data_IF_252523346105
#
_entry.id   IF_252523346105
#
_cell.length_a   1.000
_cell.length_b   1.000
_cell.length_c   1.000
_cell.angle_alpha   90.00
_cell.angle_beta   90.00
_cell.angle_gamma   90.00
#
_symmetry.space_group_name_H-M   'P 1'
#
loop_
_entity.id
_entity.type
_entity.pdbx_description
1 polymer ?
#
# COMPACT_ATOMS: atom_id res chain seq x y z
N UNK A 1 -56.01 -23.37 -50.07
CA UNK A 1 -54.99 -24.25 -49.59
C UNK A 1 -54.03 -23.89 -48.93
N UNK A 2 -53.68 -24.19 -47.25
CA UNK A 2 -52.65 -23.80 -46.54
C UNK A 2 -52.45 -22.16 -46.44
N UNK A 3 -52.68 -21.79 -44.94
CA UNK A 3 -52.31 -21.54 -43.99
C UNK A 3 -50.87 -21.47 -43.83
N UNK A 4 -49.94 -20.30 -42.80
CA UNK A 4 -50.92 -19.16 -42.03
C UNK A 4 -49.83 -18.75 -41.17
N UNK A 5 -50.80 -17.71 -40.49
CA UNK A 5 -50.23 -17.20 -38.82
C UNK A 5 -48.68 -16.80 -38.93
N UNK A 6 -48.74 -15.59 -38.18
CA UNK A 6 -49.27 -14.71 -37.20
C UNK A 6 -47.79 -14.01 -36.53
N UNK A 7 -48.13 -12.61 -36.38
CA UNK A 7 -47.54 -11.74 -35.43
C UNK A 7 -48.67 -10.41 -34.61
N UNK A 8 -48.77 -10.94 -33.53
CA UNK A 8 -50.03 -9.91 -32.52
C UNK A 8 -49.22 -8.84 -31.93
N UNK A 9 -49.20 -7.55 -31.99
CA UNK A 9 -48.81 -6.18 -30.87
C UNK A 9 -50.32 -6.17 -30.17
N UNK A 10 -50.51 -6.21 -28.95
CA UNK A 10 -51.35 -5.40 -28.36
C UNK A 10 -51.10 -4.10 -27.36
N UNK A 11 -51.49 -2.76 -27.43
CA UNK A 11 -51.08 -1.54 -26.85
C UNK A 11 -52.23 -1.93 -25.74
N UNK A 12 -52.34 -1.40 -24.75
CA UNK A 12 -53.05 -0.93 -23.65
C UNK A 12 -53.23 0.15 -23.43
N UNK A 13 -54.31 0.88 -22.98
CA UNK A 13 -54.51 2.22 -22.95
C UNK A 13 -55.06 2.90 -21.22
N UNK A 14 -54.56 3.52 -20.82
CA UNK A 14 -54.73 3.97 -18.87
C UNK A 14 -56.11 3.98 -18.10
N UNK A 15 -55.49 3.98 -17.32
CA UNK A 15 -56.40 3.43 -15.87
C UNK A 15 -56.78 5.04 -15.25
N UNK A 16 -57.39 5.20 -14.93
CA UNK A 16 -58.28 6.49 -13.91
C UNK A 16 -58.04 6.41 -12.25
N UNK A 17 -57.80 7.56 -11.78
CA UNK A 17 -57.80 7.64 -10.36
C UNK A 17 -59.09 6.69 -9.51
N UNK A 18 -59.04 6.78 -8.90
CA UNK A 18 -60.18 5.81 -7.56
C UNK A 18 -60.03 6.97 -6.22
N UNK A 19 -60.89 7.97 -5.93
CA UNK A 19 -60.80 8.74 -4.53
C UNK A 19 -61.32 7.39 -3.55
N UNK A 20 -61.37 8.09 -2.06
CA UNK A 20 -61.87 6.87 -1.16
C UNK A 20 -61.56 7.76 0.34
N UNK A 21 -62.67 7.60 1.03
CA UNK A 21 -63.02 8.74 1.76
C UNK A 21 -61.81 8.05 3.54
N UNK A 22 -61.81 9.64 3.91
CA UNK A 22 -61.05 9.19 5.75
C UNK A 22 -62.03 9.00 6.61
N UNK A 23 -61.64 9.06 7.52
CA UNK A 23 -61.99 9.14 8.86
C UNK A 23 -60.53 8.75 10.09
N UNK A 24 -60.30 9.72 11.17
CA UNK A 24 -59.23 9.86 11.69
C UNK A 24 -58.91 9.03 12.72
N UNK A 25 -57.18 8.86 12.49
CA UNK A 25 -57.20 7.88 13.73
C UNK A 25 -56.31 8.57 14.28
N UNK A 26 -56.03 8.82 15.89
CA UNK A 26 -55.55 10.18 16.91
C UNK A 26 -53.89 10.14 17.17
N UNK A 27 -53.74 11.00 17.23
CA UNK A 27 -51.82 11.18 17.20
C UNK A 27 -51.96 11.19 19.03
N UNK A 28 -50.83 9.90 19.77
CA UNK A 28 -50.62 10.78 20.83
C UNK A 28 -50.05 11.64 21.09
N UNK A 29 -50.90 12.85 22.23
CA UNK A 29 -50.12 14.02 22.48
C UNK A 29 -49.49 13.20 24.00
N UNK A 30 -48.48 13.68 23.60
CA UNK A 30 -47.76 13.64 25.10
C UNK A 30 -47.65 14.70 25.94
N UNK A 31 -47.60 15.15 27.23
CA UNK A 31 -48.05 16.11 27.58
C UNK A 31 -47.17 17.30 27.92
N UNK A 32 -47.11 18.35 27.80
CA UNK A 32 -46.20 19.44 28.35
C UNK A 32 -45.91 19.48 29.60
N UNK A 33 -44.46 18.80 29.76
CA UNK A 33 -43.87 18.66 31.26
C UNK A 33 -43.39 20.47 31.34
N UNK A 34 -44.21 21.22 32.57
CA UNK A 34 -43.58 22.62 32.97
C UNK A 34 -42.04 22.27 33.35
N UNK A 35 -40.88 22.18 33.29
CA UNK A 35 -39.42 22.53 33.72
C UNK A 35 -39.48 24.09 34.27
N UNK A 36 -39.50 24.29 35.23
CA UNK A 36 -39.07 25.66 35.90
C UNK A 36 -37.47 25.93 35.81
N UNK A 37 -37.10 27.06 35.45
CA UNK A 37 -35.44 27.37 35.58
C UNK A 37 -35.72 28.25 37.05
N UNK A 38 -34.23 27.78 37.67
CA UNK A 38 -33.72 28.61 38.49
C UNK A 38 -33.19 29.80 37.96
N UNK A 39 -33.67 30.79 38.87
CA UNK A 39 -33.19 32.44 38.54
C UNK A 39 -31.89 32.69 39.09
N UNK A 40 -30.56 33.28 38.22
CA UNK A 40 -29.51 33.99 38.98
C UNK A 40 -29.85 34.60 40.09
N UNK A 41 -28.53 33.65 41.02
CA UNK A 41 -27.88 34.36 42.04
C UNK A 41 -26.56 34.58 41.94
N UNK A 42 -26.10 36.50 42.12
CA UNK A 42 -25.03 37.08 42.29
C UNK A 42 -23.92 36.73 43.34
N UNK A 43 -23.29 36.41 43.57
CA UNK A 43 -22.33 36.70 45.28
C UNK A 43 -21.34 37.37 44.52
N UNK A 44 -20.78 38.03 45.53
CA UNK A 44 -20.39 39.32 45.50
C UNK A 44 -19.50 39.05 46.33
N UNK A 45 -17.83 39.15 46.13
CA UNK A 45 -16.62 38.64 46.75
C UNK A 45 -15.71 39.34 47.85
N UNK A 46 -15.58 39.51 48.88
CA UNK A 46 -14.41 39.80 50.12
C UNK A 46 -14.97 39.49 51.37
N UNK A 47 -13.91 39.88 52.52
CA UNK A 47 -12.31 38.70 52.29
C UNK A 47 -11.93 38.00 53.71
N UNK A 48 -10.87 37.53 53.06
CA UNK A 48 -9.81 36.64 54.78
C UNK A 48 -9.77 36.02 55.88
N UNK A 49 -8.89 35.34 56.14
CA UNK A 49 -7.98 35.14 56.23
C UNK A 49 -7.07 33.52 56.74
N UNK A 50 -5.81 33.61 56.67
CA UNK A 50 -4.70 32.67 57.48
C UNK A 50 -5.12 31.09 57.25
N UNK A 51 -3.68 30.27 56.32
CA UNK A 51 -3.14 29.34 57.20
C UNK A 51 -1.68 29.64 56.11
N UNK A 52 -0.79 29.00 57.08
CA UNK A 52 0.64 29.04 57.05
C UNK A 52 1.68 28.17 55.95
N UNK A 53 2.26 28.85 54.99
CA UNK A 53 3.50 27.94 54.41
C UNK A 53 3.96 27.18 55.28
N UNK A 54 4.31 25.88 55.01
CA UNK A 54 5.99 24.94 55.08
C UNK A 54 7.02 25.10 54.95
N UNK A 55 7.93 25.62 55.72
CA UNK A 55 9.50 25.46 55.74
C UNK A 55 10.35 25.35 54.75
N UNK A 56 10.95 25.98 53.85
CA UNK A 56 12.23 25.90 53.52
C UNK A 56 13.52 25.78 53.95
N UNK A 57 14.02 24.79 53.51
CA UNK A 57 15.48 24.40 54.50
C UNK A 57 16.52 24.79 53.93
N UNK A 58 17.15 26.11 54.70
CA UNK A 58 18.52 27.14 54.35
C UNK A 58 19.32 26.07 55.30
N UNK A 59 20.52 25.40 54.33
CA UNK A 59 21.60 25.24 55.00
C UNK A 59 22.75 26.01 54.43
N UNK A 60 23.41 26.83 55.47
CA UNK A 60 24.62 27.88 55.33
C UNK A 60 25.87 27.54 54.77
N UNK A 61 26.40 28.52 53.85
CA UNK A 61 27.58 28.30 53.34
C UNK A 61 28.92 28.91 54.52
N UNK A 62 30.09 28.47 54.43
CA UNK A 62 30.90 28.77 55.06
C UNK A 62 32.11 29.08 53.64
N UNK A 63 33.03 30.28 53.51
CA UNK A 63 33.65 30.41 52.43
C UNK A 63 34.86 30.48 53.15
N UNK A 64 35.56 30.43 51.88
CA UNK A 64 37.26 30.45 51.36
C UNK A 64 38.61 29.30 52.03
N UNK A 65 39.23 28.61 51.29
CA UNK A 65 40.51 28.79 50.74
C UNK A 65 40.94 27.85 49.24
N UNK A 66 41.51 28.65 48.98
CA UNK A 66 42.26 27.60 47.30
C UNK A 66 43.01 27.01 48.04
N UNK A 67 43.37 25.58 47.08
CA UNK A 67 44.20 24.89 46.91
C UNK A 67 44.08 24.29 45.54
N UNK A 68 44.47 24.16 44.32
CA UNK A 68 44.73 23.18 43.31
C UNK A 68 45.06 21.92 43.30
N UNK A 69 44.34 21.11 43.56
CA UNK A 69 44.29 19.97 42.87
C UNK A 69 43.80 19.33 41.53
N UNK A 70 44.57 18.73 40.74
CA UNK A 70 44.58 18.15 39.42
C UNK A 70 43.37 17.16 39.28
N UNK A 71 42.48 17.25 38.25
CA UNK A 71 41.79 16.64 37.66
C UNK A 71 41.92 15.14 37.36
N UNK A 72 41.33 14.63 38.14
CA UNK A 72 41.79 12.86 37.69
C UNK A 72 40.25 12.69 37.31
N UNK A 73 40.80 12.73 36.09
CA UNK A 73 39.86 11.75 35.10
C UNK A 73 39.47 10.61 35.36
N UNK A 74 38.78 9.84 36.01
CA UNK A 74 38.31 8.49 35.68
C UNK A 74 38.18 8.13 34.55
N UNK A 75 38.72 7.87 33.76
CA UNK A 75 38.72 6.99 32.65
C UNK A 75 37.66 5.22 32.82
N UNK A 76 36.22 5.88 32.34
CA UNK A 76 35.31 4.89 32.42
C UNK A 76 35.49 4.35 31.14
N UNK A 77 36.48 3.36 31.00
CA UNK A 77 36.47 2.49 30.13
C UNK A 77 35.49 1.77 29.77
N UNK A 78 34.38 2.15 28.16
CA UNK A 78 33.38 1.61 27.98
C UNK A 78 33.91 0.38 27.29
N UNK A 79 34.05 -1.14 28.06
CA UNK A 79 33.87 -1.91 27.38
C UNK A 79 32.69 -1.84 26.07
N UNK A 80 34.33 -2.82 25.24
CA UNK A 80 33.86 -2.42 23.77
C UNK A 80 32.46 -3.06 23.13
N UNK A 81 31.90 -1.83 23.02
CA UNK A 81 30.35 -1.57 21.72
C UNK A 81 31.35 -3.07 20.68
N UNK A 82 30.59 -4.36 20.36
CA UNK A 82 31.11 -5.34 19.66
C UNK A 82 29.60 -4.43 18.27
N UNK A 83 30.82 -4.11 17.12
CA UNK A 83 30.16 -3.70 16.18
C UNK A 83 29.63 -4.40 15.41
N UNK A 84 28.20 -4.99 15.89
CA UNK A 84 27.29 -5.60 15.44
C UNK A 84 27.35 -5.51 13.59
N UNK A 85 27.83 -6.54 12.80
CA UNK A 85 27.44 -6.24 11.16
C UNK A 85 26.28 -7.00 10.98
N UNK A 86 25.30 -5.99 10.37
CA UNK A 86 23.93 -6.93 10.34
C UNK A 86 23.86 -7.42 8.90
N UNK A 87 24.93 -6.89 7.69
CA UNK A 87 24.83 -7.46 6.50
C UNK A 87 25.16 -8.87 7.03
N UNK A 88 26.18 -9.27 7.39
CA UNK A 88 26.58 -10.66 7.82
C UNK A 88 25.24 -11.16 9.10
N UNK A 89 24.77 -10.85 9.64
CA UNK A 89 23.55 -11.10 10.16
C UNK A 89 22.38 -11.34 9.90
N UNK A 90 22.32 -10.45 8.30
CA UNK A 90 21.02 -10.79 7.34
C UNK A 90 21.32 -12.32 6.62
N UNK A 91 22.60 -12.79 6.17
CA UNK A 91 23.10 -13.94 5.86
C UNK A 91 22.69 -14.86 6.44
N UNK A 92 22.96 -14.72 7.78
CA UNK A 92 23.18 -15.63 8.64
C UNK A 92 22.10 -16.23 9.05
N UNK A 93 20.97 -15.07 9.04
CA UNK A 93 19.02 -15.33 9.02
C UNK A 93 18.19 -15.88 8.00
N UNK A 94 19.16 -15.97 6.69
CA UNK A 94 18.26 -16.25 5.75
C UNK A 94 17.57 -17.24 5.51
N UNK A 95 17.59 -18.16 5.60
CA UNK A 95 16.84 -19.68 5.98
C UNK A 95 16.22 -19.89 7.70
N UNK A 96 16.79 -19.04 8.63
CA UNK A 96 16.11 -19.13 9.57
C UNK A 96 14.22 -18.66 9.67
N UNK A 97 13.54 -19.33 10.62
CA UNK A 97 11.91 -19.57 10.49
C UNK A 97 11.81 -17.72 11.39
N UNK A 98 10.69 -17.39 10.83
CA UNK A 98 10.06 -15.65 11.33
C UNK A 98 10.25 -15.81 12.86
N UNK A 99 9.92 -16.99 13.94
CA UNK A 99 10.01 -17.35 15.19
C UNK A 99 11.53 -17.35 15.69
N UNK A 100 12.49 -17.96 14.88
CA UNK A 100 13.84 -17.77 15.50
C UNK A 100 14.41 -16.53 15.31
N UNK A 101 14.11 -15.32 14.01
CA UNK A 101 13.89 -14.08 13.63
C UNK A 101 13.57 -13.39 14.43
N UNK A 102 11.97 -13.25 15.24
CA UNK A 102 11.52 -12.55 16.15
C UNK A 102 11.99 -12.87 17.65
N UNK A 103 12.59 -13.86 17.93
CA UNK A 103 13.13 -14.25 19.37
C UNK A 103 14.70 -13.17 19.56
N UNK A 104 15.28 -13.61 18.35
CA UNK A 104 16.62 -13.01 18.51
C UNK A 104 16.68 -11.29 18.27
N UNK A 105 15.40 -10.93 17.62
CA UNK A 105 15.47 -9.24 17.91
C UNK A 105 14.85 -8.93 18.86
N UNK A 106 13.92 -9.75 19.33
CA UNK A 106 13.30 -9.09 21.16
C UNK A 106 14.37 -9.23 21.96
N UNK A 107 15.19 -10.65 21.94
CA UNK A 107 16.29 -10.97 22.91
C UNK A 107 17.38 -10.02 22.81
N UNK A 108 17.92 -9.23 21.33
CA UNK A 108 18.67 -8.22 21.29
C UNK A 108 18.23 -6.81 21.65
N UNK A 109 17.43 -6.29 21.68
CA UNK A 109 17.20 -4.97 22.08
C UNK A 109 16.19 -4.86 22.81
N UNK A 110 15.09 -5.64 23.23
CA UNK A 110 14.48 -5.69 24.49
C UNK A 110 13.40 -4.77 24.52
N UNK A 111 13.30 -3.54 25.44
CA UNK A 111 12.26 -2.41 25.37
C UNK A 111 12.57 -1.42 24.02
N UNK A 112 13.46 -1.52 23.90
CA UNK A 112 14.50 -0.52 22.35
C UNK A 112 13.55 -1.02 20.92
N UNK A 113 12.88 -2.17 21.30
CA UNK A 113 12.59 -2.53 19.55
C UNK A 113 10.64 -2.78 19.81
N UNK A 114 9.63 -2.30 18.72
CA UNK A 114 9.01 -2.45 18.39
C UNK A 114 7.85 -2.65 17.24
N UNK A 115 7.18 -3.35 17.60
CA UNK A 115 6.08 -4.03 16.49
C UNK A 115 5.64 -2.83 15.82
N UNK A 116 5.69 -2.79 14.38
CA UNK A 116 4.92 -2.16 13.52
C UNK A 116 4.11 -2.71 12.80
N UNK A 117 2.52 -2.61 13.69
CA UNK A 117 1.24 -3.16 13.12
C UNK A 117 0.13 -2.15 12.29
N UNK A 118 -0.07 -2.79 11.24
CA UNK A 118 -0.93 -2.04 10.46
C UNK A 118 -2.25 -2.39 10.08
N UNK A 119 -2.63 -3.35 11.22
CA UNK A 119 -4.18 -3.57 11.39
C UNK A 119 -4.84 -4.56 10.04
N UNK A 120 -3.67 -5.25 9.77
CA UNK A 120 -3.85 -6.15 8.25
C UNK A 120 -3.49 -7.67 8.26
N UNK A 121 -2.87 -8.32 7.54
CA UNK A 121 -2.57 -10.09 7.74
C UNK A 121 -0.94 -9.46 8.73
N UNK A 122 -0.28 -8.93 9.03
CA UNK A 122 0.63 -8.62 9.52
C UNK A 122 0.24 -8.96 11.18
N UNK A 123 -0.51 -8.96 11.44
CA UNK A 123 -0.85 -9.59 12.55
C UNK A 123 -0.27 -10.76 12.92
N UNK A 124 0.14 -11.15 11.92
CA UNK A 124 1.47 -12.80 12.30
C UNK A 124 2.34 -12.34 13.09
N UNK A 125 3.19 -11.17 12.92
CA UNK A 125 3.97 -10.27 13.87
C UNK A 125 4.02 -10.76 15.01
N UNK A 126 2.67 -10.21 15.68
CA UNK A 126 2.27 -10.00 16.57
C UNK A 126 1.99 -11.67 17.42
N UNK A 127 1.66 -12.61 16.44
CA UNK A 127 1.30 -14.12 16.86
C UNK A 127 3.08 -14.41 17.30
N UNK A 128 4.14 -14.00 15.93
CA UNK A 128 5.00 -14.69 16.21
C UNK A 128 5.91 -13.91 17.68
N UNK A 129 5.26 -12.72 18.13
CA UNK A 129 5.90 -12.19 19.13
C UNK A 129 5.61 -13.29 20.66
N UNK A 130 4.11 -12.97 20.47
CA UNK A 130 3.50 -13.59 21.59
C UNK A 130 3.82 -14.85 21.89
N UNK A 131 4.51 -16.03 20.94
CA UNK A 131 4.80 -17.22 20.55
C UNK A 131 6.51 -17.02 21.28
N UNK A 132 7.29 -16.28 20.97
CA UNK A 132 8.46 -16.36 21.99
C UNK A 132 8.20 -16.37 23.46
N UNK A 133 7.08 -16.07 24.23
CA UNK A 133 6.94 -15.45 25.30
C UNK A 133 7.87 -14.62 26.13
N UNK A 134 8.56 -13.88 25.16
CA UNK A 134 9.14 -12.21 25.45
C UNK A 134 8.36 -11.26 25.68
N UNK A 135 8.64 -10.06 26.59
CA UNK A 135 7.95 -9.10 26.56
C UNK A 135 8.00 -8.14 25.11
N UNK A 136 6.93 -7.83 24.65
CA UNK A 136 7.38 -6.89 23.00
C UNK A 136 6.28 -5.89 22.94
N UNK A 137 6.86 -4.46 21.97
CA UNK A 137 5.75 -3.43 22.25
C UNK A 137 5.47 -3.28 20.70
N UNK A 138 3.86 -3.01 20.78
CA UNK A 138 3.21 -2.90 19.17
C UNK A 138 2.79 -1.34 19.26
N UNK A 139 3.67 -0.94 17.89
CA UNK A 139 2.23 1.13 17.48
C UNK A 139 1.98 0.74 16.05
N UNK A 140 0.73 1.48 16.36
CA UNK A 140 0.22 1.63 14.87
C UNK A 140 0.15 3.02 14.36
N UNK A 141 0.25 3.19 13.11
CA UNK A 141 -0.13 4.59 12.66
C UNK A 141 -1.06 4.71 12.55
N UNK A 142 -2.17 5.28 13.05
CA UNK A 142 -3.54 5.88 13.01
C UNK A 142 -3.36 7.06 12.03
N UNK A 143 -4.08 7.26 10.41
CA UNK A 143 -3.79 8.51 9.84
C UNK A 143 -5.27 9.11 10.18
N UNK A 144 -6.28 8.42 10.91
CA UNK A 144 -7.22 9.22 11.05
C UNK A 144 -8.49 9.14 9.62
N UNK A 145 -8.07 8.29 9.08
CA UNK A 145 -8.48 7.55 7.71
C UNK A 145 -8.77 5.85 7.46
N UNK A 146 -8.29 5.28 8.79
CA UNK A 146 -8.63 3.82 8.53
C UNK A 146 -9.57 3.38 8.61
N UNK A 147 -10.17 2.28 7.71
CA UNK A 147 -11.33 1.44 8.07
C UNK A 147 -11.69 1.57 9.67
N UNK A 148 -13.53 1.83 9.24
CA UNK A 148 -13.57 1.75 10.84
C UNK A 148 -13.50 -0.07 11.08
N UNK A 149 -13.49 -1.30 10.41
CA UNK A 149 -12.81 -2.25 10.47
C UNK A 149 -11.59 -2.58 11.05
N UNK A 150 -10.56 -1.54 11.03
CA UNK A 150 -9.62 -1.59 11.07
C UNK A 150 -9.28 -1.28 12.75
N UNK A 151 -10.32 -0.10 12.89
CA UNK A 151 -9.89 -0.04 14.49
C UNK A 151 -10.34 -0.78 15.16
N UNK A 152 -11.52 -1.40 14.61
CA UNK A 152 -12.44 -2.85 15.71
C UNK A 152 -11.41 -3.81 15.83
N UNK A 153 -10.32 -4.35 14.69
CA UNK A 153 -9.78 -5.34 14.57
C UNK A 153 -8.43 -4.65 15.68
N UNK A 154 -8.03 -3.85 16.30
CA UNK A 154 -7.00 -3.14 16.93
C UNK A 154 -7.23 -3.19 18.48
N UNK A 155 -8.68 -2.95 18.77
CA UNK A 155 -9.16 -3.33 19.86
C UNK A 155 -9.75 -5.39 19.91
N UNK A 156 -10.19 -5.73 18.74
CA UNK A 156 -10.45 -7.24 18.87
C UNK A 156 -8.35 -7.64 19.12
N UNK A 157 -7.60 -6.93 18.87
CA UNK A 157 -6.12 -7.40 19.00
C UNK A 157 -5.68 -7.44 20.43
N UNK A 158 -5.61 -5.87 20.61
CA UNK A 158 -5.54 -5.58 22.46
C UNK A 158 -5.83 -6.56 23.17
N UNK A 159 -7.42 -7.10 23.40
CA UNK A 159 -7.95 -7.78 24.04
C UNK A 159 -7.31 -9.57 24.23
N UNK A 160 -7.04 -9.99 22.30
CA UNK A 160 -6.69 -10.89 22.39
C UNK A 160 -5.21 -11.50 22.97
N UNK A 161 -4.41 -10.37 22.81
CA UNK A 161 -3.23 -10.69 23.15
C UNK A 161 -2.76 -10.58 24.61
N UNK A 162 -3.33 -9.21 25.37
CA UNK A 162 -3.49 -8.72 26.26
C UNK A 162 -2.18 -7.85 26.53
N UNK A 163 -2.08 -6.71 24.96
CA UNK A 163 -1.26 -5.51 24.75
C UNK A 163 -2.13 -4.63 24.61
N UNK A 164 -0.98 -3.64 24.85
CA UNK A 164 -1.53 -2.31 24.60
C UNK A 164 -0.64 -1.51 23.44
N UNK A 165 -1.37 -1.01 22.83
CA UNK A 165 -0.78 -0.91 20.99
C UNK A 165 -0.42 0.83 20.61
N UNK A 166 0.11 1.24 21.20
CA UNK A 166 0.85 2.63 21.13
C UNK A 166 0.43 3.48 19.97
N UNK A 167 -0.44 4.21 20.24
CA UNK A 167 -1.20 5.05 18.68
C UNK A 167 -0.48 5.87 18.02
N UNK A 168 -0.23 6.33 16.97
CA UNK A 168 0.18 7.30 16.30
C UNK A 168 -0.05 8.01 15.59
N UNK A 169 -0.74 9.32 16.15
CA UNK A 169 -1.69 10.52 15.29
C UNK A 169 -0.85 11.33 14.45
N UNK A 170 -1.45 12.13 13.32
CA UNK A 170 -0.91 12.82 12.58
C UNK A 170 -0.48 14.15 13.50
N UNK A 171 0.19 15.19 13.05
CA UNK A 171 0.01 16.74 13.58
C UNK A 171 -1.53 17.36 12.91
N UNK A 172 -2.02 18.20 14.19
CA UNK A 172 -3.25 18.51 13.55
C UNK A 172 -2.99 19.85 12.77
N UNK A 173 -2.06 20.02 13.05
CA UNK A 173 -2.37 22.06 12.19
C UNK A 173 -1.71 21.36 10.49
N UNK A 174 -0.47 20.38 10.70
CA UNK A 174 -0.36 19.79 9.49
C UNK A 174 -1.56 19.19 8.50
N UNK A 175 -2.38 18.61 9.46
CA UNK A 175 -3.47 17.71 8.45
C UNK A 175 -4.66 19.01 8.36
N UNK A 176 -4.46 20.25 9.10
CA UNK A 176 -5.44 21.17 8.49
C UNK A 176 -4.93 21.90 7.97
N UNK A 177 -3.98 22.33 7.76
CA UNK A 177 -3.22 22.85 6.45
C UNK A 177 -3.63 22.05 5.22
N UNK A 178 -2.85 21.27 5.23
CA UNK A 178 -2.90 20.35 3.81
C UNK A 178 -4.26 20.18 3.58
N UNK A 179 -5.56 19.55 4.26
CA UNK A 179 -7.23 19.79 3.92
C UNK A 179 -7.63 21.39 3.79
N UNK A 180 -7.25 21.99 4.30
CA UNK A 180 -7.78 23.90 4.11
C UNK A 180 -7.16 23.64 2.34
N UNK A 181 -6.03 23.44 2.45
CA UNK A 181 -5.39 24.13 1.10
C UNK A 181 -5.84 23.11 0.03
N UNK A 182 -6.05 21.96 -0.04
CA UNK A 182 -6.24 20.91 -0.64
C UNK A 182 -7.37 20.35 -0.81
N UNK A 183 -8.09 20.09 0.18
CA UNK A 183 -9.43 19.34 0.72
C UNK A 183 -9.16 17.95 0.58
N UNK A 184 -10.50 16.94 1.41
CA UNK A 184 -9.94 15.66 2.26
C UNK A 184 -9.34 14.63 1.22
N UNK A 185 -9.04 14.79 -0.12
CA UNK A 185 -8.93 13.22 -1.27
C UNK A 185 -8.12 14.03 -2.20
N UNK A 186 -6.99 15.24 -1.75
CA UNK A 186 -6.21 15.30 -2.51
C UNK A 186 -5.33 14.46 -3.31
N UNK A 187 -5.15 13.23 -2.69
CA UNK A 187 -4.23 12.01 -3.18
C UNK A 187 -4.50 11.51 -4.39
N UNK A 188 -5.84 11.73 -4.72
CA UNK A 188 -6.67 11.42 -6.65
C UNK A 188 -6.01 11.94 -7.59
N UNK A 189 -5.69 13.24 -7.22
CA UNK A 189 -5.12 14.34 -8.02
C UNK A 189 -3.98 14.40 -7.94
N UNK A 190 -3.12 14.76 -6.86
CA UNK A 190 -1.80 15.21 -7.00
C UNK A 190 -0.92 13.53 -5.88
N UNK A 191 -1.50 12.47 -6.07
CA UNK A 191 -0.72 11.32 -5.81
C UNK A 191 -0.93 11.47 -4.05
N UNK A 192 -0.59 9.91 -3.94
CA UNK A 192 -0.79 9.82 -2.23
C UNK A 192 0.37 10.62 -1.54
N UNK A 193 1.56 10.72 -2.19
CA UNK A 193 2.68 10.97 -1.09
C UNK A 193 2.86 12.06 -0.18
N UNK A 194 2.52 12.88 -0.72
CA UNK A 194 1.69 15.05 0.71
C UNK A 194 0.98 14.23 2.01
N UNK A 195 0.03 13.17 1.14
CA UNK A 195 -1.23 13.00 2.51
C UNK A 195 -0.24 11.73 3.28
N UNK A 196 0.61 10.86 2.61
CA UNK A 196 1.21 10.31 3.79
C UNK A 196 1.96 10.29 4.24
N UNK A 197 2.57 11.42 3.31
CA UNK A 197 4.50 12.13 3.98
C UNK A 197 3.13 12.42 5.57
N UNK A 198 2.36 13.47 5.47
CA UNK A 198 1.96 14.06 6.95
C UNK A 198 1.15 13.27 7.56
N UNK A 199 0.40 11.97 7.34
CA UNK A 199 -0.16 11.31 8.10
C UNK A 199 0.05 10.42 8.41
N UNK A 200 1.31 9.73 7.96
CA UNK A 200 2.07 8.38 8.26
C UNK A 200 3.74 8.35 8.30
N UNK A 201 4.34 9.03 7.52
CA UNK A 201 5.75 9.58 7.45
C UNK A 201 6.11 9.81 8.55
N UNK A 202 5.90 11.82 8.74
CA UNK A 202 5.76 12.24 9.80
C UNK A 202 5.33 11.79 11.50
N UNK A 203 4.55 11.08 11.75
CA UNK A 203 4.20 10.19 12.78
C UNK A 203 4.93 8.43 12.45
N UNK A 204 6.07 8.12 11.82
CA UNK A 204 6.49 7.16 12.15
C UNK A 204 7.64 7.85 12.05
N UNK A 205 8.00 8.51 11.77
CA UNK A 205 9.70 9.36 12.29
C UNK A 205 9.72 9.62 13.62
N UNK A 206 8.57 10.01 14.49
CA UNK A 206 8.03 10.40 16.03
C UNK A 206 8.57 9.20 16.37
N UNK A 207 7.67 8.37 16.08
CA UNK A 207 7.39 6.65 16.54
C UNK A 207 9.02 6.02 16.90
N UNK A 208 9.77 6.14 15.98
CA UNK A 208 11.37 5.26 15.23
C UNK A 208 12.30 6.06 16.23
N UNK A 209 11.96 7.54 16.47
CA UNK A 209 13.14 8.63 17.28
C UNK A 209 12.85 7.78 18.65
N UNK A 210 12.13 7.22 19.37
CA UNK A 210 12.63 6.61 20.32
C UNK A 210 12.82 5.27 20.90
N UNK A 211 13.16 4.40 19.56
CA UNK A 211 13.55 2.93 19.37
C UNK A 211 14.92 2.58 18.54
N UNK A 212 15.66 1.97 19.01
CA UNK A 212 17.18 1.39 18.58
C UNK A 212 16.70 0.41 17.38
N UNK A 213 16.08 -0.43 17.41
CA UNK A 213 15.22 -1.08 16.29
C UNK A 213 13.39 -0.76 16.05
N UNK A 214 13.19 -1.61 15.37
CA UNK A 214 11.60 -2.23 14.47
C UNK A 214 11.55 -3.24 13.64
N UNK A 215 10.67 -4.03 14.30
CA UNK A 215 9.83 -4.67 13.03
C UNK A 215 8.72 -4.23 12.33
N UNK A 216 9.16 -4.92 11.10
CA UNK A 216 7.84 -4.92 10.01
C UNK A 216 7.30 -5.91 9.43
N UNK A 217 6.11 -5.64 8.97
CA UNK A 217 5.47 -6.99 8.22
C UNK A 217 5.45 -6.95 6.73
N UNK A 218 6.66 -6.43 6.07
CA UNK A 218 6.94 -6.32 5.11
C UNK A 218 7.70 -8.26 3.99
N UNK A 219 6.92 -8.57 3.25
CA UNK A 219 7.17 -9.42 2.59
C UNK A 219 7.72 -9.08 0.70
N UNK A 220 8.87 -10.76 0.62
CA UNK A 220 8.90 -9.98 -0.65
C UNK A 220 7.93 -9.87 -1.80
N UNK A 221 7.06 -11.15 -1.73
CA UNK A 221 5.78 -11.42 -2.53
C UNK A 221 4.95 -10.17 -2.67
N UNK A 222 5.05 -9.35 -1.54
CA UNK A 222 4.20 -8.41 -1.21
C UNK A 222 4.01 -7.34 -2.65
N UNK A 223 4.81 -7.12 -3.28
CA UNK A 223 5.28 -6.12 -4.29
C UNK A 223 6.08 -6.88 -5.44
N UNK A 224 5.93 -7.07 -6.52
CA UNK A 224 6.52 -7.19 -7.88
C UNK A 224 7.44 -6.33 -7.62
N UNK A 225 8.93 -6.58 -7.89
CA UNK A 225 10.05 -5.51 -7.78
C UNK A 225 10.29 -4.38 -6.92
N UNK A 226 9.58 -4.10 -6.09
CA UNK A 226 10.05 -3.10 -5.26
C UNK A 226 10.44 -3.89 -4.21
N UNK A 227 9.91 -4.65 -3.92
CA UNK A 227 10.47 -5.51 -2.70
C UNK A 227 11.21 -6.80 -2.56
N UNK A 228 11.39 -7.23 -4.04
CA UNK A 228 11.63 -8.59 -4.37
C UNK A 228 13.20 -8.80 -3.65
N UNK A 229 14.14 -7.65 -2.97
CA UNK A 229 14.97 -7.25 -1.96
C UNK A 229 15.40 -7.25 -0.94
N UNK A 230 14.20 -7.16 0.11
CA UNK A 230 13.69 -6.61 0.99
C UNK A 230 15.14 -7.98 2.29
N UNK A 231 15.76 -7.43 2.78
CA UNK A 231 16.63 -8.16 4.04
C UNK A 231 15.57 -8.62 5.28
N UNK A 232 16.51 -9.57 5.84
CA UNK A 232 15.59 -9.87 6.99
C UNK A 232 15.91 -9.45 8.29
N UNK A 233 17.13 -8.69 8.19
CA UNK A 233 17.54 -7.31 8.58
C UNK A 233 18.41 -5.91 8.15
N UNK A 234 18.48 -5.10 8.76
CA UNK A 234 19.20 -3.93 7.92
C UNK A 234 19.67 -2.86 8.85
N UNK A 235 19.86 -1.97 8.37
CA UNK A 235 20.12 -0.92 9.14
C UNK A 235 19.19 0.17 8.28
N UNK A 236 18.75 0.75 9.22
CA UNK A 236 17.09 1.34 8.16
C UNK A 236 17.52 2.67 7.14
N UNK A 237 17.48 2.49 5.92
CA UNK A 237 17.88 3.16 4.85
C UNK A 237 17.05 4.93 5.07
N UNK A 238 15.81 4.76 5.46
CA UNK A 238 14.85 6.22 5.71
C UNK A 238 14.78 6.87 6.99
N UNK A 239 15.17 6.17 7.82
CA UNK A 239 14.83 6.73 9.25
C UNK A 239 15.78 6.64 10.49
N UNK A 240 16.06 7.53 11.42
CA UNK A 240 16.94 7.09 12.67
C UNK A 240 16.01 7.24 13.37
N UNK A 241 16.84 6.62 14.74
CA UNK A 241 16.48 5.88 15.59
C UNK A 241 17.01 6.30 17.01
N UNK A 242 16.94 6.12 18.12
CA UNK A 242 16.90 6.82 19.29
C UNK A 242 18.19 7.78 19.66
N UNK A 243 19.72 6.54 18.88
CA UNK A 243 21.24 6.86 18.64
C UNK A 243 21.08 8.49 17.71
N UNK A 244 20.25 9.06 17.11
CA UNK A 244 20.23 9.82 15.93
C UNK A 244 21.44 9.80 14.90
N UNK A 245 21.05 10.20 13.71
CA UNK A 245 22.07 10.05 12.47
C UNK A 245 22.25 8.61 12.04
N UNK A 246 22.95 8.58 10.72
CA UNK A 246 22.82 7.74 9.99
C UNK A 246 23.42 6.14 11.16
N UNK A 247 22.53 5.26 10.68
CA UNK A 247 23.06 3.94 11.14
C UNK A 247 22.67 3.87 12.44
N UNK A 248 21.48 4.56 12.89
CA UNK A 248 20.92 4.55 14.33
C UNK A 248 19.89 3.65 14.28
N UNK A 249 18.96 3.22 13.29
CA UNK A 249 18.05 2.27 13.29
C UNK A 249 17.95 0.88 12.50
N UNK A 250 18.07 -0.01 13.36
CA UNK A 250 17.57 -1.36 13.02
C UNK A 250 16.12 -1.88 12.72
N UNK A 251 16.11 -2.24 11.33
CA UNK A 251 14.62 -2.74 10.96
C UNK A 251 14.84 -4.23 10.73
N UNK A 252 13.67 -4.75 11.56
CA UNK A 252 14.00 -6.17 11.11
C UNK A 252 12.46 -6.67 9.99
N UNK A 253 12.67 -7.61 9.33
CA UNK A 253 11.36 -8.47 8.25
C UNK A 253 10.99 -9.75 8.60
N UNK A 254 10.90 -10.32 10.03
CA UNK A 254 10.88 -11.91 10.17
C UNK A 254 10.34 -12.64 9.24
N UNK A 255 9.33 -11.98 8.03
CA UNK A 255 8.43 -12.35 6.99
C UNK A 255 8.66 -12.48 5.93
N UNK A 256 9.97 -11.53 5.28
CA UNK A 256 10.76 -11.57 4.57
C UNK A 256 10.66 -12.45 3.43
N UNK A 257 10.85 -13.84 3.82
CA UNK A 257 10.90 -14.73 3.16
C UNK A 257 9.18 -16.00 3.00
N UNK A 258 8.64 -15.48 3.47
CA UNK A 258 7.01 -16.03 3.56
C UNK A 258 6.37 -15.81 2.59
N UNK A 259 5.78 -17.02 1.96
CA UNK A 259 4.82 -16.21 0.99
C UNK A 259 3.54 -16.08 1.66
N UNK A 260 2.57 -15.02 0.96
CA UNK A 260 1.44 -14.48 1.61
C UNK A 260 0.68 -15.79 1.53
N UNK A 261 0.41 -17.32 1.21
CA UNK A 261 -0.82 -17.88 0.98
C UNK A 261 0.10 -19.40 2.47
N UNK A 262 1.29 -18.72 2.74
CA UNK A 262 2.06 -19.49 4.25
C UNK A 262 1.39 -18.55 5.23
N UNK A 263 1.74 -17.14 4.95
CA UNK A 263 0.97 -16.06 6.30
C UNK A 263 -0.75 -16.58 6.67
N UNK A 264 -1.27 -16.95 5.32
CA UNK A 264 -2.57 -17.17 5.58
C UNK A 264 -2.79 -18.62 6.25
N UNK A 265 -2.29 -19.40 6.10
CA UNK A 265 -1.94 -20.54 6.49
C UNK A 265 -1.84 -20.81 7.93
N UNK A 266 -0.74 -19.90 8.65
CA UNK A 266 -0.51 -19.74 9.96
C UNK A 266 -1.52 -19.38 10.47
N UNK A 267 -2.13 -18.37 10.42
CA UNK A 267 -2.60 -17.31 10.81
C UNK A 267 -4.29 -18.04 10.96
N UNK A 268 -4.69 -18.83 10.38
CA UNK A 268 -5.76 -19.78 10.61
C UNK A 268 -5.82 -21.15 11.40
N UNK A 269 -4.50 -21.85 11.60
CA UNK A 269 -4.01 -22.77 12.09
C UNK A 269 -3.86 -22.41 13.63
N UNK A 270 -3.08 -21.26 14.29
CA UNK A 270 -3.08 -20.84 15.04
C UNK A 270 -4.33 -20.38 15.80
N UNK A 271 -5.26 -20.21 14.58
CA UNK A 271 -6.38 -19.02 15.17
C UNK A 271 -6.63 -17.71 15.46
N UNK A 272 -5.77 -16.99 14.57
CA UNK A 272 -5.62 -15.63 14.86
C UNK A 272 -6.30 -14.81 14.59
N UNK A 273 -6.96 -14.14 15.32
CA UNK A 273 -8.13 -13.12 14.70
C UNK A 273 -7.82 -12.19 13.26
N UNK A 274 -8.39 -12.22 12.79
CA UNK A 274 -8.27 -11.12 11.27
C UNK A 274 -9.40 -10.16 11.13
N UNK A 275 -8.44 -8.87 10.79
CA UNK A 275 -9.47 -8.02 10.02
C UNK A 275 -10.50 -8.49 8.82
N UNK A 276 -11.80 -8.12 9.51
CA UNK A 276 -13.05 -8.34 9.06
C UNK A 276 -13.32 -8.21 7.58
N UNK A 277 -12.10 -7.58 6.65
CA UNK A 277 -12.23 -6.70 5.12
C UNK A 277 -12.17 -8.15 4.62
N UNK A 278 -10.79 -8.71 4.95
CA UNK A 278 -10.12 -10.01 4.51
C UNK A 278 -11.54 -10.87 3.72
N UNK A 279 -12.41 -10.90 4.37
CA UNK A 279 -13.76 -11.89 4.04
C UNK A 279 -14.09 -11.04 2.79
N UNK A 280 -14.04 -9.99 2.49
CA UNK A 280 -14.89 -9.05 1.71
C UNK A 280 -14.02 -8.52 0.06
N UNK A 281 -13.09 -9.57 0.22
CA UNK A 281 -11.70 -9.38 -0.62
C UNK A 281 -10.61 -8.33 -0.85
N UNK A 282 -10.77 -7.41 0.47
CA UNK A 282 -9.33 -7.19 0.45
C UNK A 282 -8.05 -8.09 1.01
N UNK A 283 -7.17 -8.24 0.05
CA UNK A 283 -5.92 -8.35 0.12
C UNK A 283 -5.38 -7.75 0.88
N UNK A 284 -4.67 -6.72 0.58
CA UNK A 284 -3.88 -5.64 0.95
C UNK A 284 -4.32 -4.49 1.63
N UNK A 285 -4.57 -4.19 2.94
CA UNK A 285 -5.03 -3.52 3.60
C UNK A 285 -4.54 -1.83 4.09
N UNK A 286 -5.18 -0.86 4.27
CA UNK A 286 -4.48 0.34 4.41
C UNK A 286 -5.62 1.01 4.68
N UNK A 287 -5.43 2.89 4.74
CA UNK A 287 -6.40 3.44 4.61
C UNK A 287 -8.08 3.55 3.74
N UNK A 288 -8.82 3.82 3.91
CA UNK A 288 -9.81 3.57 3.45
C UNK A 288 -10.20 4.12 2.07
N UNK A 289 -10.04 5.59 1.93
CA UNK A 289 -10.29 6.28 0.70
C UNK A 289 -8.81 5.45 -0.05
N UNK A 290 -7.86 5.30 0.24
CA UNK A 290 -6.81 4.59 -0.40
C UNK A 290 -6.49 3.22 -0.76
N UNK A 291 -7.74 2.31 -0.35
CA UNK A 291 -7.90 0.93 -0.24
C UNK A 291 -9.04 0.33 -1.17
N UNK A 292 -8.83 -0.78 -1.94
CA UNK A 292 -10.17 -1.70 -2.64
C UNK A 292 -10.27 -3.02 -2.22
N UNK A 293 -11.19 -3.76 -2.34
CA UNK A 293 -10.96 -5.23 -3.05
C UNK A 293 -10.20 -5.24 -4.11
N UNK A 294 -9.56 -6.49 -4.48
CA UNK A 294 -9.09 -7.29 -5.31
C UNK A 294 -10.06 -7.99 -5.84
N UNK A 295 -9.70 -8.80 -7.15
CA UNK A 295 -10.61 -9.29 -8.00
C UNK A 295 -9.42 -11.10 -7.80
N UNK A 296 -10.84 -11.99 -7.81
CA UNK A 296 -9.76 -13.30 -7.71
C UNK A 296 -8.85 -13.30 -8.94
N UNK A 297 -7.39 -13.41 -8.53
CA UNK A 297 -5.88 -13.63 -9.41
C UNK A 297 -5.42 -12.27 -9.50
N UNK A 298 -6.83 -11.09 -9.29
CA UNK A 298 -5.21 -9.57 -9.22
C UNK A 298 -4.28 -9.80 -8.15
N UNK A 299 -3.49 -8.88 -8.09
CA UNK A 299 -2.21 -8.72 -7.63
C UNK A 299 -2.85 -7.78 -6.12
N UNK A 300 -2.18 -8.42 -4.85
CA UNK A 300 -2.50 -7.60 -3.48
C UNK A 300 -2.88 -5.83 -3.73
N UNK A 301 -1.50 -5.80 -4.47
CA UNK A 301 -1.05 -4.44 -4.39
C UNK A 301 -2.14 -3.50 -5.76
N UNK A 302 -2.67 -4.36 -6.18
CA UNK A 302 -3.89 -2.95 -6.85
C UNK A 302 -5.19 -2.38 -6.43
N UNK A 303 -4.93 -3.56 -5.34
CA UNK A 303 -6.00 -2.86 -4.61
C UNK A 303 -5.59 -1.28 -3.78
N UNK A 304 -4.37 -1.07 -4.02
CA UNK A 304 -3.89 0.05 -2.86
C UNK A 304 -3.13 1.08 -4.35
N UNK A 305 -3.71 2.22 -4.29
CA UNK A 305 -3.38 3.65 -4.63
C UNK A 305 -3.64 3.04 -6.23
N UNK A 306 -4.59 2.75 -6.69
CA UNK A 306 -4.96 1.81 -7.87
C UNK A 306 -4.97 2.89 -9.01
N UNK A 307 -5.41 4.35 -9.03
CA UNK A 307 -5.21 5.50 -9.49
C UNK A 307 -3.75 5.81 -10.00
N UNK A 308 -2.98 5.38 -9.40
CA UNK A 308 -1.09 5.76 -9.07
C UNK A 308 -0.49 4.46 -10.30
N UNK A 309 0.59 5.45 -11.15
CA UNK A 309 1.03 4.29 -11.88
C UNK A 309 2.20 3.50 -10.98
N UNK A 310 2.34 2.16 -11.22
CA UNK A 310 2.75 0.83 -10.48
C UNK A 310 4.22 1.25 -9.56
N UNK A 311 5.24 1.86 -10.47
CA UNK A 311 6.33 2.24 -10.16
C UNK A 311 6.30 3.33 -8.16
N UNK A 312 4.83 3.82 -8.45
CA UNK A 312 4.83 4.75 -7.79
C UNK A 312 3.85 4.30 -6.68
N UNK A 313 3.69 3.33 -6.46
CA UNK A 313 2.84 2.39 -5.10
C UNK A 313 3.65 1.75 -4.17
N UNK A 314 4.61 2.62 -3.82
CA UNK A 314 5.10 2.60 -2.87
C UNK A 314 4.64 3.62 -1.53
N UNK A 315 4.78 3.09 -0.65
CA UNK A 315 4.62 4.52 0.77
C UNK A 315 5.80 5.02 0.99
N UNK A 316 5.42 6.49 1.19
CA UNK A 316 7.08 6.61 1.54
C UNK A 316 7.48 6.16 2.84
N UNK A 317 7.21 5.46 3.68
CA UNK A 317 7.69 4.57 5.00
C UNK A 317 9.32 3.59 4.40
N UNK A 318 9.15 3.45 3.30
CA UNK A 318 9.95 1.81 2.66
C UNK A 318 10.87 2.56 1.05
N UNK A 319 10.65 3.81 1.04
CA UNK A 319 11.06 4.13 0.21
C UNK A 319 12.88 3.70 -0.31
N UNK A 320 13.70 4.04 0.80
CA UNK A 320 14.86 3.47 1.05
C UNK A 320 14.95 2.41 0.93
N UNK A 321 14.29 1.09 0.24
CA UNK A 321 14.66 -0.06 -0.64
C UNK A 321 14.61 -0.09 -1.42
N UNK A 322 14.78 1.24 -2.60
CA UNK A 322 14.36 1.03 -3.88
C UNK A 322 15.77 1.47 -4.28
N UNK A 323 16.35 0.29 -4.73
CA UNK A 323 17.58 1.09 -5.13
C UNK A 323 17.75 1.92 -6.61
N UNK A 324 18.11 3.15 -6.49
CA UNK A 324 17.91 3.97 -8.12
C UNK A 324 19.38 2.98 -9.29
N UNK A 325 19.05 2.64 -9.81
CA UNK A 325 20.16 1.66 -11.23
C UNK A 325 21.28 2.86 -10.97
N UNK A 326 22.48 1.74 -10.42
CA UNK A 326 23.56 2.35 -11.14
C UNK A 326 23.95 1.69 -12.06
N UNK A 327 25.20 1.94 -13.31
CA UNK A 327 26.12 1.64 -13.86
C UNK A 327 25.91 0.36 -15.33
N UNK A 328 25.61 1.58 -16.25
CA UNK A 328 25.81 0.19 -17.67
C UNK A 328 27.07 -0.07 -17.72
N UNK A 329 28.01 -0.93 -17.03
CA UNK A 329 29.43 -0.83 -17.39
C UNK A 329 29.06 -1.29 -19.30
N UNK A 330 30.46 -0.74 -20.07
CA UNK A 330 29.64 -0.45 -21.69
C UNK A 330 30.92 -1.32 -22.17
N UNK A 331 30.02 -2.10 -22.83
CA UNK A 331 30.79 -3.31 -23.35
C UNK A 331 30.86 -3.36 -24.95
N UNK A 332 31.79 -2.40 -25.60
CA UNK A 332 31.82 -2.00 -26.88
C UNK A 332 31.36 -3.51 -28.09
N UNK A 333 30.39 -3.28 -28.68
CA UNK A 333 30.44 -3.87 -30.26
C UNK A 333 30.03 -2.80 -31.06
N UNK A 334 31.30 -3.33 -32.42
CA UNK A 334 31.26 -2.14 -33.50
C UNK A 334 30.11 -2.73 -34.86
N UNK A 335 30.02 -1.69 -35.10
CA UNK A 335 29.51 -1.72 -36.42
C UNK A 335 28.71 -1.92 -37.34
N UNK A 336 27.86 -0.82 -37.81
CA UNK A 336 26.98 -0.51 -39.15
C UNK A 336 25.59 -1.07 -39.42
N UNK A 337 24.55 -0.12 -39.19
CA UNK A 337 23.44 -0.26 -40.06
C UNK A 337 22.67 0.51 -39.78
N UNK A 338 22.55 1.85 -40.88
CA UNK A 338 21.87 2.75 -41.67
C UNK A 338 20.33 3.48 -40.62
N UNK A 339 20.30 4.07 -39.73
CA UNK A 339 19.54 5.59 -38.83
C UNK A 339 17.86 5.39 -39.73
N UNK A 340 17.18 5.12 -39.07
CA UNK A 340 15.69 6.23 -39.18
C UNK A 340 15.10 6.29 -38.09
N UNK A 341 15.63 7.62 -37.12
CA UNK A 341 15.33 8.46 -36.23
C UNK A 341 14.18 8.89 -35.67
N UNK A 342 13.37 8.77 -34.66
CA UNK A 342 12.68 9.78 -34.02
C UNK A 342 12.57 9.21 -32.50
N UNK A 343 13.30 9.98 -31.86
CA UNK A 343 13.26 10.09 -30.38
C UNK A 343 13.14 8.90 -29.08
N UNK A 344 14.87 8.68 -29.33
CA UNK A 344 15.47 8.61 -28.07
C UNK A 344 15.09 7.72 -26.73
N UNK A 345 14.51 6.47 -26.89
CA UNK A 345 14.72 5.43 -26.20
C UNK A 345 14.42 3.93 -26.77
N UNK A 346 14.88 3.48 -26.46
CA UNK A 346 14.93 1.69 -27.37
C UNK A 346 13.99 1.34 -26.75
N UNK A 347 13.11 0.90 -28.00
CA UNK A 347 12.01 0.41 -28.50
C UNK A 347 12.55 -1.12 -27.87
N UNK A 348 11.31 -1.81 -26.44
CA UNK A 348 11.67 -2.57 -25.61
C UNK A 348 10.84 -3.76 -25.90
N UNK A 349 10.23 -3.88 -27.09
CA UNK A 349 9.38 -4.64 -27.76
C UNK A 349 9.47 -5.00 -29.43
N UNK A 350 10.62 -5.27 -30.40
CA UNK A 350 10.90 -4.41 -31.76
C UNK A 350 11.50 -5.89 -32.11
N UNK A 351 10.75 -6.50 -32.91
CA UNK A 351 10.86 -8.00 -33.16
C UNK A 351 10.10 -8.44 -34.50
N UNK A 352 10.04 -9.57 -35.10
CA UNK A 352 9.83 -9.49 -36.33
C UNK A 352 8.38 -9.77 -36.72
N UNK A 353 7.79 -10.43 -35.60
CA UNK A 353 5.85 -10.56 -35.37
C UNK A 353 5.82 -9.68 -34.41
N UNK A 354 6.22 -8.74 -34.06
CA UNK A 354 5.45 -8.38 -33.43
C UNK A 354 5.28 -6.72 -33.90
N UNK A 355 3.68 -6.16 -34.12
CA UNK A 355 3.70 -5.04 -35.04
C UNK A 355 3.33 -3.72 -34.33
N UNK A 356 4.45 -2.74 -34.87
CA UNK A 356 4.26 -1.46 -33.73
C UNK A 356 3.06 -0.70 -34.16
N UNK A 357 1.97 -0.51 -33.25
CA UNK A 357 1.04 0.20 -33.18
C UNK A 357 1.11 1.92 -33.30
N UNK A 358 0.96 2.68 -34.10
CA UNK A 358 0.33 4.37 -33.63
C UNK A 358 -0.96 4.32 -33.33
N UNK A 359 -1.45 5.61 -32.77
CA UNK A 359 -2.53 5.99 -32.97
C UNK A 359 -3.66 5.43 -33.95
N UNK A 360 -3.60 6.15 -35.08
CA UNK A 360 -4.19 5.52 -36.36
C UNK A 360 -4.47 3.97 -36.15
N UNK A 361 -3.83 3.13 -36.03
CA UNK A 361 -3.93 1.82 -35.96
C UNK A 361 -5.00 1.34 -35.29
N UNK A 362 -4.26 1.69 -33.79
CA UNK A 362 -5.55 1.57 -32.71
C UNK A 362 -6.89 1.86 -33.18
N UNK A 363 -7.39 2.98 -33.40
CA UNK A 363 -8.15 3.87 -33.88
C UNK A 363 -9.21 2.78 -34.93
N UNK A 364 -8.15 2.17 -35.85
CA UNK A 364 -8.85 1.34 -36.89
C UNK A 364 -9.24 -0.17 -36.43
N UNK A 365 -8.87 -0.35 -35.23
CA UNK A 365 -9.07 -1.86 -34.77
C UNK A 365 -10.33 -1.37 -33.43
N UNK A 366 -10.44 -0.41 -32.89
CA UNK A 366 -11.50 0.09 -32.36
C UNK A 366 -13.06 0.00 -33.57
N UNK A 367 -12.62 0.45 -34.79
CA UNK A 367 -13.84 1.25 -35.59
C UNK A 367 -14.54 -0.37 -36.53
N UNK A 368 -13.87 -1.63 -36.26
CA UNK A 368 -13.92 -2.58 -36.88
C UNK A 368 -13.77 -2.87 -38.28
N UNK A 369 -13.95 -1.63 -38.72
CA UNK A 369 -13.47 -1.58 -40.50
C UNK A 369 -12.28 -2.41 -40.97
N UNK A 370 -12.39 -2.99 -41.98
CA UNK A 370 -11.58 -4.35 -42.87
C UNK A 370 -10.87 -5.30 -41.76
N UNK A 371 -10.98 -5.79 -40.61
CA UNK A 371 -10.31 -6.15 -39.40
C UNK A 371 -10.57 -7.87 -40.19
N UNK A 372 -9.42 -8.49 -40.75
CA UNK A 372 -10.05 -10.15 -41.13
C UNK A 372 -9.22 -10.63 -40.04
N UNK A 373 -8.24 -10.40 -39.14
CA UNK A 373 -7.49 -11.16 -38.50
C UNK A 373 -7.87 -10.84 -36.89
N UNK A 374 -8.05 -11.81 -36.18
CA UNK A 374 -8.01 -10.79 -34.52
C UNK A 374 -6.86 -10.29 -34.56
N UNK A 375 -6.81 -9.20 -33.23
CA UNK A 375 -5.22 -9.24 -32.69
C UNK A 375 -5.28 -9.42 -31.29
N UNK A 376 -3.87 -9.72 -31.09
CA UNK A 376 -3.28 -9.40 -29.54
C UNK A 376 -2.90 -7.74 -29.54
N UNK A 377 -2.96 -7.27 -28.90
CA UNK A 377 -2.24 -6.06 -28.66
C UNK A 377 -1.83 -5.59 -26.98
N UNK A 378 -0.57 -4.95 -26.85
CA UNK A 378 0.27 -4.59 -25.51
C UNK A 378 -0.31 -3.36 -25.72
N UNK A 379 -0.80 -2.45 -24.57
CA UNK A 379 -0.74 -1.11 -23.96
C UNK A 379 0.87 -1.25 -23.16
N UNK A 380 1.91 -0.70 -23.97
CA UNK A 380 3.23 -0.67 -22.86
C UNK A 380 3.88 1.15 -22.92
N UNK A 381 4.73 0.98 -21.84
CA UNK A 381 5.48 2.09 -21.72
C UNK A 381 7.01 2.03 -21.59
N UNK A 382 8.02 2.82 -22.01
CA UNK A 382 9.36 2.04 -22.45
C UNK A 382 9.80 2.03 -21.09
N UNK A 383 9.48 3.22 -20.34
CA UNK A 383 10.05 3.13 -18.32
C UNK A 383 9.56 1.79 -17.88
N UNK A 384 8.16 1.39 -17.86
CA UNK A 384 7.38 -0.01 -17.09
C UNK A 384 8.19 -1.27 -17.15
N UNK A 385 9.03 -1.16 -15.87
CA UNK A 385 9.19 -2.64 -15.30
C UNK A 385 8.33 -3.81 -15.91
N UNK A 386 7.09 -3.83 -15.58
CA UNK A 386 6.52 -5.20 -15.93
C UNK A 386 6.74 -4.94 -17.62
N UNK A 387 6.17 -3.78 -18.21
CA UNK A 387 6.61 -4.17 -19.89
C UNK A 387 7.65 -4.74 -20.16
N UNK A 388 8.90 -4.67 -19.78
CA UNK A 388 10.42 -5.38 -19.76
C UNK A 388 10.27 -6.74 -18.87
N UNK A 389 9.91 -7.18 -17.58
CA UNK A 389 9.55 -8.41 -17.51
C UNK A 389 8.84 -8.66 -18.24
N UNK A 390 7.65 -8.97 -18.81
CA UNK A 390 7.26 -9.54 -19.80
C UNK A 390 7.65 -9.72 -21.31
N UNK A 391 8.50 -8.69 -21.97
CA UNK A 391 8.93 -8.73 -22.92
C UNK A 391 9.48 -9.78 -23.75
N UNK A 392 10.24 -10.63 -22.75
CA UNK A 392 10.42 -12.29 -23.64
C UNK A 392 9.44 -12.73 -23.97
N UNK A 393 8.56 -13.14 -23.03
CA UNK A 393 6.98 -13.99 -22.97
C UNK A 393 6.26 -13.54 -24.12
N UNK A 394 6.05 -12.01 -23.92
CA UNK A 394 5.31 -11.47 -25.12
C UNK A 394 5.69 -12.04 -26.72
N UNK A 395 7.00 -11.86 -26.75
CA UNK A 395 7.89 -11.95 -27.78
C UNK A 395 7.91 -13.22 -28.34
N UNK A 396 7.98 -14.65 -27.68
CA UNK A 396 8.40 -15.64 -27.88
C UNK A 396 6.42 -16.15 -27.95
N UNK A 397 4.98 -15.50 -27.48
CA UNK A 397 3.68 -15.72 -27.95
C UNK A 397 3.97 -15.48 -29.52
N UNK A 398 4.46 -14.07 -29.65
CA UNK A 398 4.23 -13.75 -31.05
C UNK A 398 4.85 -14.66 -32.42
N UNK A 399 6.09 -15.27 -31.99
CA UNK A 399 6.78 -16.44 -32.16
C UNK A 399 5.93 -17.70 -33.18
N UNK A 400 5.13 -18.03 -31.65
CA UNK A 400 4.02 -19.64 -31.16
C UNK A 400 2.89 -19.01 -32.44
N UNK A 401 2.38 -17.62 -32.69
CA UNK A 401 0.97 -16.99 -32.89
C UNK A 401 1.10 -16.98 -34.17
N UNK A 402 2.42 -16.69 -34.96
CA UNK A 402 3.15 -16.40 -36.52
C UNK A 402 2.56 -17.36 -37.24
N UNK A 403 1.92 -18.77 -37.29
CA UNK A 403 1.21 -19.45 -38.04
C UNK A 403 0.00 -19.63 -37.65
N UNK A 404 -0.97 -19.08 -36.47
CA UNK A 404 -1.90 -19.14 -36.24
C UNK A 404 -3.21 -18.06 -36.62
N UNK A 405 -2.82 -17.10 -37.56
CA UNK A 405 -3.48 -16.23 -38.01
C UNK A 405 -4.22 -15.10 -37.13
N UNK A 406 -3.41 -15.02 -35.89
CA UNK A 406 -3.67 -13.65 -35.10
C UNK A 406 -2.41 -12.78 -35.13
N UNK A 407 -2.59 -11.44 -35.31
CA UNK A 407 -1.71 -10.60 -35.43
C UNK A 407 -1.26 -10.29 -33.84
N UNK A 408 -0.46 -10.52 -33.73
CA UNK A 408 0.35 -9.49 -32.32
C UNK A 408 0.78 -8.12 -32.32
N UNK A 409 0.40 -7.08 -32.02
CA UNK A 409 0.85 -5.78 -31.78
C UNK A 409 0.96 -5.07 -30.22
N UNK A 410 1.89 -4.07 -30.20
CA UNK A 410 2.21 -3.33 -29.31
C UNK A 410 2.02 -1.44 -29.63
N UNK A 411 1.29 -1.13 -28.36
CA UNK A 411 0.68 0.04 -28.84
C UNK A 411 1.43 1.25 -27.22
N UNK A 412 2.42 1.90 -27.44
CA UNK A 412 2.79 2.99 -26.55
C UNK A 412 1.95 4.06 -25.91
N UNK A 413 1.30 3.77 -24.98
CA UNK A 413 0.52 4.02 -24.35
C UNK A 413 0.17 5.33 -23.19
N UNK A 414 1.93 5.71 -22.77
CA UNK A 414 2.53 6.94 -22.45
C UNK A 414 2.58 8.57 -23.12
N UNK A 415 2.84 9.21 -22.25
CA UNK A 415 2.97 10.35 -22.76
C UNK A 415 1.32 11.25 -23.28
N UNK A 416 1.28 11.61 -24.21
CA UNK A 416 0.08 12.21 -25.21
C UNK A 416 -0.59 11.35 -25.51
N UNK A 417 -0.14 9.83 -25.61
CA UNK A 417 -1.17 8.91 -26.01
C UNK A 417 -2.43 8.24 -24.61
N UNK A 418 -1.42 8.38 -23.36
CA UNK A 418 -2.31 8.11 -21.87
C UNK A 418 -3.79 8.51 -22.34
N UNK A 419 -4.14 9.88 -22.33
CA UNK A 419 -5.29 9.92 -22.23
C UNK A 419 -6.76 9.05 -22.71
N UNK A 420 -5.91 9.12 -24.52
CA UNK A 420 -7.07 8.31 -25.05
C UNK A 420 -6.77 6.83 -24.69
N UNK A 421 -5.67 6.08 -23.79
CA UNK A 421 -5.46 5.00 -23.53
C UNK A 421 -6.28 4.56 -22.70
N UNK A 422 -6.47 5.76 -21.60
CA UNK A 422 -7.43 5.38 -20.31
C UNK A 422 -8.96 5.25 -21.01
N UNK A 423 -9.47 6.38 -21.71
CA UNK A 423 -11.18 6.68 -22.03
C UNK A 423 -11.47 5.28 -22.75
N UNK A 424 -10.21 5.04 -24.07
CA UNK A 424 -11.16 4.43 -25.32
C UNK A 424 -10.34 2.91 -25.02
N UNK A 425 -9.65 3.00 -24.35
CA UNK A 425 -8.85 1.54 -24.30
C UNK A 425 -8.66 0.49 -23.32
N UNK A 426 -9.24 0.82 -22.07
CA UNK A 426 -9.07 0.64 -20.53
C UNK A 426 -8.34 0.32 -20.08
N UNK A 427 -7.08 1.73 -20.23
CA UNK A 427 -6.18 0.82 -20.11
C UNK A 427 -5.65 1.87 -18.42
N UNK A 428 -5.90 0.77 -17.34
CA UNK A 428 -5.79 1.60 -15.74
C UNK A 428 -4.23 1.50 -15.21
N UNK A 429 -3.42 0.20 -15.92
CA UNK A 429 -1.95 -0.03 -15.30
C UNK A 429 -1.33 -0.34 -16.81
N UNK A 430 -0.12 -0.46 -16.89
CA UNK A 430 1.17 -1.15 -17.61
C UNK A 430 1.52 -2.42 -17.14
N UNK A 431 1.26 -3.83 -17.96
CA UNK A 431 1.16 -3.45 -19.01
C UNK A 431 -0.23 -3.99 -19.41
N UNK A 432 -1.36 -3.35 -20.03
CA UNK A 432 -2.45 -3.70 -20.35
C UNK A 432 -2.74 -4.57 -21.80
N UNK A 433 -2.88 -5.77 -21.29
CA UNK A 433 -3.49 -6.51 -22.96
C UNK A 433 -4.59 -6.69 -23.34
N UNK A 434 -5.06 -6.20 -24.65
CA UNK A 434 -6.36 -6.45 -25.26
C UNK A 434 -6.33 -7.02 -26.62
N UNK A 435 -7.31 -8.17 -26.12
CA UNK A 435 -7.90 -9.00 -27.16
C UNK A 435 -8.79 -8.11 -28.25
N UNK A 436 -8.38 -8.09 -29.34
CA UNK A 436 -9.26 -7.78 -30.90
C UNK A 436 -10.35 -8.90 -31.39
N UNK A 437 -11.05 -9.57 -31.24
CA UNK A 437 -11.84 -10.38 -32.50
C UNK A 437 -12.46 -10.07 -33.33
N UNK A 438 -11.82 -10.93 -34.36
CA UNK A 438 -12.32 -10.86 -35.49
C UNK A 438 -13.70 -10.03 -35.96
N UNK A 439 -14.38 -10.19 -35.69
CA UNK A 439 -16.01 -10.02 -35.44
C UNK A 439 -17.09 -9.07 -34.49
N UNK A 440 -15.63 -8.31 -33.47
CA UNK A 440 -16.51 -7.76 -32.23
C UNK A 440 -15.91 -6.47 -32.26
N UNK A 441 -16.68 -5.40 -32.16
CA UNK A 441 -16.36 -3.74 -32.42
C UNK A 441 -15.29 -3.52 -30.83
N UNK A 442 -15.28 -4.41 -29.75
CA UNK A 442 -15.14 -3.98 -28.42
C UNK A 442 -13.46 -4.72 -27.76
N UNK A 443 -12.72 -4.57 -27.50
CA UNK A 443 -11.53 -5.17 -27.27
C UNK A 443 -11.89 -5.95 -26.11
N UNK A 444 -11.43 -7.51 -25.63
CA UNK A 444 -11.44 -8.18 -24.85
C UNK A 444 -10.29 -7.77 -23.44
N UNK A 445 -10.30 -7.18 -22.28
CA UNK A 445 -9.24 -6.72 -21.99
C UNK A 445 -8.70 -8.44 -20.75
N UNK A 446 -7.73 -8.27 -20.91
CA UNK A 446 -6.96 -9.79 -20.00
C UNK A 446 -7.24 -10.04 -18.62
N UNK A 447 -7.53 -10.56 -18.07
CA UNK A 447 -7.59 -10.23 -16.90
C UNK A 447 -6.87 -10.83 -15.77
N UNK A 448 -6.19 -11.88 -16.00
CA UNK A 448 -5.20 -12.32 -15.22
C UNK A 448 -4.03 -11.23 -15.20
N UNK A 449 -3.31 -11.57 -14.07
CA UNK A 449 -1.89 -11.09 -13.57
C UNK A 449 -0.39 -11.78 -14.55
N UNK A 450 -0.72 -13.41 -14.86
CA UNK A 450 0.40 -14.33 -15.28
C UNK A 450 0.32 -13.95 -16.36
N UNK A 451 1.76 -13.30 -17.26
CA UNK A 451 1.87 -12.99 -18.74
C UNK A 451 2.89 -13.92 -18.94
N UNK A 452 3.26 -15.32 -18.50
CA UNK A 452 3.92 -16.15 -19.31
C UNK A 452 2.78 -16.42 -20.52
N UNK A 453 3.71 -17.10 -21.46
CA UNK A 453 3.07 -17.60 -22.57
C UNK A 453 2.01 -18.63 -22.58
N UNK A 454 2.21 -19.58 -21.86
CA UNK A 454 0.79 -20.98 -21.31
C UNK A 454 -0.16 -20.15 -20.77
N UNK A 455 -0.01 -18.70 -20.19
CA UNK A 455 -1.66 -18.07 -19.54
C UNK A 455 -1.91 -17.44 -20.57
N UNK A 456 -1.17 -16.71 -21.97
CA UNK A 456 -1.77 -15.64 -22.81
C UNK A 456 -2.25 -16.93 -23.66
N UNK A 457 -1.64 -17.65 -24.39
CA UNK A 457 -2.07 -19.30 -24.97
C UNK A 457 -3.49 -19.49 -24.88
N UNK A 458 -4.06 -19.90 -23.53
CA UNK A 458 -4.56 -20.09 -22.69
C UNK A 458 -5.94 -19.64 -23.05
N UNK A 459 -5.91 -17.88 -23.06
CA UNK A 459 -6.70 -16.85 -22.76
C UNK A 459 -6.98 -16.68 -24.01
N UNK A 460 -6.09 -16.79 -25.40
CA UNK A 460 -6.44 -16.40 -26.72
C UNK A 460 -7.64 -17.52 -27.33
N UNK A 461 -6.76 -18.87 -26.74
CA UNK A 461 -8.02 -20.02 -27.04
C UNK A 461 -8.91 -20.38 -26.67
N UNK A 462 -9.31 -19.49 -25.72
CA UNK A 462 -10.14 -19.19 -25.01
C UNK A 462 -11.04 -18.31 -25.69
N UNK A 463 -10.75 -17.69 -26.33
CA UNK A 463 -11.69 -16.07 -27.13
C UNK A 463 -12.01 -16.79 -28.93
N UNK A 464 -10.85 -17.57 -29.28
CA UNK A 464 -10.91 -17.90 -30.83
C UNK A 464 -11.98 -18.41 -31.20
#
# INVERSE_FOLDING_TARGET
MASAASISHHVMPPRELFMGSGRPVERPSVAASTVSFPSRRRLVARPAHNVEPIRRIDSVVPAATGVSASDMVIEEKREGEEVVDFEKLAAELEDASPLEIMDKALEKFGDDIAIAFSGAEDVALIEYAHLTGRPFRVFSLDTGRLNPETYRFFDEVEKHYDVHIEYMFPDAVEVQTLVRSKGLFSFYEDGHQECCRVRKVRPLRRALKGLKAWITGQRKDQSPGTRAHIPIVQVDPSFEGLDGGPGSLIKWNPVANVEGKDIWNFLRTMNVPVNSLHSQGYVSIGCEPCTRPVLPGQHEREGRWWWEDAKAKECGLHKGNIKEGGDSQRVGVNGNGVAGTVNGTPDILDTQHIINLGRPGIENLLKLENRQEPWLVVLYAPWCQFCQAMEASYVELAEKLSASGIKVGKFRADGDQKPFAQQELQLGSFPTILFFPKHASRPIKYPSEKRDVDSLLAFIDALR
#
